data_IF_700251923873
#
_entry.id   IF_700251923873
#
_cell.length_a   1.000
_cell.length_b   1.000
_cell.length_c   1.000
_cell.angle_alpha   90.00
_cell.angle_beta   90.00
_cell.angle_gamma   90.00
#
_symmetry.space_group_name_H-M   'P 1'
#
loop_
_entity.id
_entity.type
_entity.pdbx_description
1 polymer ?
#
# COMPACT_ATOMS: atom_id res chain seq x y z
N UNK A 1 10.14 -13.23 -18.87
CA UNK A 1 9.26 -13.84 -18.91
C UNK A 1 9.82 -14.61 -20.60
N UNK A 2 9.57 -15.79 -19.94
CA UNK A 2 9.69 -16.56 -21.20
C UNK A 2 8.26 -16.66 -21.79
N UNK A 3 7.84 -17.19 -23.32
CA UNK A 3 6.68 -16.66 -23.80
C UNK A 3 5.93 -18.13 -23.85
N UNK A 4 6.80 -19.35 -24.01
CA UNK A 4 6.54 -20.59 -24.18
C UNK A 4 6.01 -21.16 -22.90
N UNK A 5 6.84 -20.53 -21.82
CA UNK A 5 6.28 -21.34 -20.26
C UNK A 5 5.04 -20.12 -20.00
N UNK A 6 4.36 -18.99 -20.71
CA UNK A 6 3.44 -18.25 -20.13
C UNK A 6 2.41 -18.51 -21.06
N UNK A 7 2.35 -19.20 -22.33
CA UNK A 7 0.90 -19.57 -23.18
C UNK A 7 0.74 -20.95 -22.34
N UNK A 8 1.86 -21.47 -22.12
CA UNK A 8 1.34 -23.33 -21.25
C UNK A 8 0.55 -22.83 -19.94
N UNK A 9 0.94 -21.75 -19.15
CA UNK A 9 0.65 -21.20 -18.08
C UNK A 9 -1.13 -21.02 -18.12
N UNK A 10 -1.11 -20.09 -19.10
CA UNK A 10 -2.86 -19.26 -19.63
C UNK A 10 -3.34 -20.55 -19.96
N UNK A 11 -2.81 -21.84 -20.34
CA UNK A 11 -3.81 -22.64 -21.39
C UNK A 11 -4.04 -23.59 -19.73
N UNK A 12 -3.20 -24.20 -18.91
CA UNK A 12 -3.38 -25.24 -18.24
C UNK A 12 -3.69 -24.58 -16.70
N UNK A 13 -3.25 -23.60 -16.79
CA UNK A 13 -3.87 -22.60 -15.23
C UNK A 13 -4.95 -21.88 -15.29
N UNK A 14 -4.90 -21.26 -16.33
CA UNK A 14 -6.48 -20.10 -16.54
C UNK A 14 -7.18 -20.45 -17.80
N UNK A 15 -7.04 -21.60 -18.51
CA UNK A 15 -7.72 -22.04 -19.27
C UNK A 15 -8.24 -21.63 -20.17
N UNK A 16 -7.50 -20.51 -20.64
CA UNK A 16 -7.32 -19.83 -22.08
C UNK A 16 -7.18 -20.66 -23.59
N UNK A 17 -8.34 -20.45 -24.14
CA UNK A 17 -7.96 -21.47 -24.97
C UNK A 17 -8.44 -20.87 -26.75
N UNK A 18 -8.49 -21.55 -27.70
CA UNK A 18 -8.76 -21.16 -28.97
C UNK A 18 -8.14 -19.49 -29.47
N UNK A 19 -9.27 -18.69 -30.05
CA UNK A 19 -8.43 -17.11 -30.45
C UNK A 19 -8.40 -16.18 -29.63
N UNK A 20 -8.70 -16.69 -27.69
CA UNK A 20 -8.17 -15.68 -26.73
C UNK A 20 -6.85 -16.08 -26.58
N UNK A 21 -6.02 -17.46 -26.59
CA UNK A 21 -5.03 -17.98 -26.88
C UNK A 21 -3.60 -17.34 -28.02
N UNK A 22 -4.62 -17.87 -28.87
CA UNK A 22 -4.12 -17.53 -30.83
C UNK A 22 -3.79 -16.11 -30.73
N UNK A 23 -4.52 -14.58 -29.74
CA UNK A 23 -4.37 -13.34 -29.75
C UNK A 23 -3.27 -13.07 -28.62
N UNK A 24 -3.08 -14.02 -27.79
CA UNK A 24 -2.02 -13.66 -26.90
C UNK A 24 -0.54 -13.82 -27.63
N UNK A 25 -0.82 -15.41 -28.24
CA UNK A 25 0.12 -15.83 -29.09
C UNK A 25 0.89 -15.05 -30.14
N UNK A 26 0.22 -14.37 -30.61
CA UNK A 26 0.33 -13.24 -32.03
C UNK A 26 0.61 -11.99 -31.23
N UNK A 27 0.31 -11.43 -30.03
CA UNK A 27 1.03 -10.40 -29.45
C UNK A 27 2.33 -10.18 -29.25
N UNK A 28 3.07 -11.78 -28.80
CA UNK A 28 4.28 -11.69 -28.20
C UNK A 28 5.32 -12.04 -29.50
N UNK A 29 4.54 -13.14 -30.38
CA UNK A 29 5.76 -13.78 -31.83
C UNK A 29 5.89 -12.42 -32.90
N UNK A 30 7.03 -12.67 -33.08
CA UNK A 30 7.65 -11.94 -34.48
C UNK A 30 8.07 -10.41 -33.64
N UNK A 31 8.33 -10.34 -32.55
CA UNK A 31 8.71 -9.10 -32.00
C UNK A 31 9.89 -8.89 -32.11
N UNK A 32 10.32 -7.53 -32.68
CA UNK A 32 11.54 -7.05 -33.26
C UNK A 32 11.72 -5.61 -32.17
N UNK A 33 12.99 -5.09 -31.79
CA UNK A 33 13.49 -4.10 -30.50
C UNK A 33 14.32 -3.40 -32.02
N UNK A 34 14.45 -2.45 -31.66
CA UNK A 34 15.87 -0.86 -31.88
C UNK A 34 15.70 -0.18 -31.65
N UNK A 35 17.06 0.37 -31.08
CA UNK A 35 17.27 1.57 -30.41
C UNK A 35 17.68 2.55 -31.31
N UNK A 36 16.58 4.20 -31.22
CA UNK A 36 16.63 5.30 -31.30
C UNK A 36 17.57 6.17 -30.84
N UNK A 37 18.59 7.00 -31.71
CA UNK A 37 19.44 7.89 -30.36
C UNK A 37 20.03 8.73 -31.82
N UNK A 38 19.02 10.53 -31.75
CA UNK A 38 19.43 11.42 -32.35
C UNK A 38 18.35 11.39 -34.13
N UNK A 39 17.95 10.26 -34.14
CA UNK A 39 17.22 9.95 -35.32
C UNK A 39 17.62 8.74 -36.06
N UNK A 40 18.93 8.11 -35.69
CA UNK A 40 19.42 7.16 -36.18
C UNK A 40 18.96 6.18 -35.51
N UNK A 41 18.82 4.75 -36.22
CA UNK A 41 18.26 3.74 -35.70
C UNK A 41 19.65 2.33 -35.63
N UNK A 42 19.40 1.74 -34.64
CA UNK A 42 20.28 0.78 -34.22
C UNK A 42 19.43 -0.35 -35.47
N UNK A 43 20.43 -1.78 -35.90
CA UNK A 43 19.76 -2.58 -36.54
C UNK A 43 18.74 -3.44 -35.34
N UNK A 44 17.58 -4.09 -35.98
CA UNK A 44 16.35 -4.69 -35.68
C UNK A 44 16.80 -6.13 -35.20
N UNK A 45 16.47 -5.94 -33.48
CA UNK A 45 17.16 -7.18 -32.99
C UNK A 45 15.45 -8.24 -32.59
N UNK A 46 15.50 -9.29 -32.53
CA UNK A 46 14.70 -10.00 -32.43
C UNK A 46 13.93 -10.20 -30.62
N UNK A 47 13.06 -9.91 -30.42
CA UNK A 47 12.33 -10.52 -29.07
C UNK A 47 11.89 -11.50 -29.05
N UNK A 48 12.57 -12.53 -27.58
CA UNK A 48 12.09 -13.72 -27.71
C UNK A 48 11.24 -13.93 -26.11
N UNK A 49 11.51 -12.79 -25.27
CA UNK A 49 11.16 -12.92 -24.13
C UNK A 49 11.09 -12.16 -23.44
N UNK A 50 10.00 -11.36 -22.34
CA UNK A 50 9.52 -10.28 -22.05
C UNK A 50 8.41 -9.91 -22.64
N UNK A 51 7.72 -8.38 -22.38
CA UNK A 51 6.50 -8.06 -23.20
C UNK A 51 6.83 -6.42 -23.24
N UNK A 52 6.52 -5.52 -24.16
CA UNK A 52 6.81 -4.17 -24.60
C UNK A 52 6.34 -3.38 -23.05
N UNK A 53 7.78 -2.52 -22.44
CA UNK A 53 7.63 -1.92 -21.91
C UNK A 53 6.22 -0.66 -22.12
N UNK A 54 5.50 -0.78 -20.86
CA UNK A 54 4.11 0.39 -21.24
C UNK A 54 3.28 -0.22 -21.64
N UNK A 55 3.50 -1.24 -22.48
CA UNK A 55 2.25 -2.08 -22.78
C UNK A 55 0.76 -2.43 -21.45
N UNK A 56 -0.83 -2.17 -22.53
CA UNK A 56 -1.60 -2.70 -21.50
C UNK A 56 -1.69 -3.64 -20.48
N UNK A 57 -1.14 -5.04 -21.33
CA UNK A 57 -1.47 -6.35 -21.12
C UNK A 57 0.04 -6.66 -20.06
N UNK A 58 0.99 -6.33 -20.34
CA UNK A 58 2.59 -6.37 -19.71
C UNK A 58 2.08 -6.25 -18.18
N UNK A 59 1.65 -5.52 -17.17
CA UNK A 59 1.32 -6.00 -15.92
C UNK A 59 0.70 -7.22 -15.37
N UNK A 60 -0.86 -7.67 -16.51
CA UNK A 60 -1.32 -8.46 -16.06
C UNK A 60 -0.49 -9.76 -16.48
N UNK A 61 -0.46 -9.56 -17.92
CA UNK A 61 0.98 -10.67 -18.44
C UNK A 61 1.77 -11.30 -17.26
N UNK A 62 2.10 -10.77 -16.51
CA UNK A 62 3.50 -11.13 -15.69
C UNK A 62 2.77 -11.41 -13.97
N UNK A 63 1.71 -10.47 -13.94
CA UNK A 63 0.70 -11.50 -12.15
C UNK A 63 0.69 -12.63 -13.19
N UNK A 64 -0.33 -13.19 -14.26
CA UNK A 64 -0.58 -14.56 -14.23
C UNK A 64 0.12 -14.97 -14.48
N UNK A 65 1.87 -14.94 -15.26
CA UNK A 65 3.03 -15.70 -15.08
C UNK A 65 3.61 -16.01 -14.10
N UNK A 66 3.24 -15.13 -12.93
CA UNK A 66 4.14 -15.32 -11.47
C UNK A 66 2.98 -15.65 -10.17
N UNK A 67 1.60 -16.08 -10.75
CA UNK A 67 0.37 -16.21 -9.53
C UNK A 67 0.86 -18.20 -9.20
N UNK A 68 1.43 -19.00 -9.81
CA UNK A 68 2.02 -20.17 -9.22
C UNK A 68 2.82 -20.05 -7.71
N UNK A 69 3.94 -18.84 -7.39
CA UNK A 69 5.05 -18.79 -6.42
C UNK A 69 3.80 -18.62 -4.92
N UNK A 70 2.33 -18.27 -5.35
CA UNK A 70 1.55 -17.81 -4.62
C UNK A 70 1.61 -19.32 -3.29
N UNK A 71 1.41 -20.33 -4.47
CA UNK A 71 0.76 -21.70 -3.87
C UNK A 71 1.82 -22.16 -2.62
N UNK A 72 3.59 -21.72 -4.07
CA UNK A 72 4.25 -22.17 -3.21
C UNK A 72 4.84 -21.93 -2.12
N UNK A 73 4.42 -20.29 -2.11
CA UNK A 73 5.20 -19.70 -0.62
C UNK A 73 3.75 -20.39 0.78
N UNK A 74 2.32 -20.55 0.12
CA UNK A 74 1.16 -21.09 1.31
C UNK A 74 1.67 -22.15 1.48
N UNK A 75 2.25 -23.39 1.17
CA UNK A 75 2.36 -24.83 1.01
C UNK A 75 3.42 -24.67 2.04
N UNK A 76 4.41 -23.75 1.99
CA UNK A 76 5.24 -23.69 3.27
C UNK A 76 4.90 -22.91 4.62
N UNK A 77 4.08 -22.70 4.95
CA UNK A 77 2.77 -22.29 5.84
C UNK A 77 3.46 -20.72 6.35
N UNK A 78 3.87 -20.13 5.20
CA UNK A 78 4.12 -18.61 5.00
C UNK A 78 3.51 -17.83 4.17
N UNK A 79 2.75 -16.67 4.78
CA UNK A 79 1.91 -15.19 4.92
C UNK A 79 2.91 -14.26 3.32
N UNK A 80 2.26 -13.94 2.59
CA UNK A 80 2.73 -13.04 1.09
C UNK A 80 2.00 -11.86 0.86
N UNK A 81 1.97 -10.75 0.41
CA UNK A 81 1.89 -10.33 -0.55
C UNK A 81 2.68 -10.18 -2.08
N UNK A 82 1.99 -10.22 -2.82
CA UNK A 82 2.26 -10.04 -4.38
C UNK A 82 1.82 -8.77 -4.67
N UNK A 83 2.66 -7.76 -5.56
CA UNK A 83 2.64 -6.49 -5.68
C UNK A 83 3.55 -6.42 -7.31
N UNK A 84 3.02 -7.14 -8.57
CA UNK A 84 3.79 -6.62 -9.66
C UNK A 84 5.04 -7.91 -9.45
N UNK A 85 6.41 -6.89 -9.52
CA UNK A 85 7.51 -7.28 -9.31
C UNK A 85 8.13 -7.89 -7.82
N UNK A 86 7.01 -6.79 -7.09
CA UNK A 86 7.50 -6.89 -5.38
C UNK A 86 6.80 -7.76 -4.83
N UNK A 87 7.72 -8.61 -4.23
CA UNK A 87 7.59 -9.99 -3.27
C UNK A 87 7.47 -9.84 -1.41
N UNK A 88 6.60 -9.87 -1.42
CA UNK A 88 6.56 -9.85 0.17
C UNK A 88 6.45 -11.28 0.49
N UNK A 89 6.93 -11.55 2.28
CA UNK A 89 6.84 -12.72 2.66
C UNK A 89 7.37 -12.33 4.07
N UNK A 90 6.57 -12.86 4.77
CA UNK A 90 6.24 -12.89 6.09
C UNK A 90 5.62 -14.04 6.82
N UNK A 91 6.34 -14.14 8.22
CA UNK A 91 6.30 -15.06 9.29
C UNK A 91 5.91 -14.09 10.45
N UNK A 92 4.82 -14.86 11.71
CA UNK A 92 4.67 -14.38 12.80
C UNK A 92 4.83 -15.38 13.86
N UNK A 93 5.88 -14.90 14.57
CA UNK A 93 6.48 -16.38 15.72
C UNK A 93 6.97 -15.74 17.15
N UNK A 94 6.81 -16.65 18.07
CA UNK A 94 7.71 -16.01 19.04
C UNK A 94 8.98 -16.12 18.90
N UNK A 95 9.35 -15.30 20.34
CA UNK A 95 10.90 -15.07 20.68
C UNK A 95 11.72 -16.33 20.38
N UNK A 96 10.93 -16.85 21.22
CA UNK A 96 11.65 -18.53 21.51
C UNK A 96 11.75 -19.42 20.18
N UNK A 97 10.78 -19.33 19.75
CA UNK A 97 10.84 -19.87 18.39
C UNK A 97 11.83 -19.37 16.89
N UNK A 98 12.68 -18.53 17.28
CA UNK A 98 13.27 -17.35 16.23
C UNK A 98 14.08 -18.56 15.09
N UNK A 99 14.74 -19.51 15.85
CA UNK A 99 15.39 -20.16 14.64
C UNK A 99 15.13 -20.83 14.02
N UNK A 100 14.15 -21.49 14.77
CA UNK A 100 13.02 -22.79 13.65
C UNK A 100 12.05 -21.28 12.73
N UNK A 101 11.72 -20.37 12.98
CA UNK A 101 11.50 -19.92 11.67
C UNK A 101 12.21 -19.47 11.39
N UNK A 102 13.22 -18.67 11.23
CA UNK A 102 14.67 -18.19 10.58
C UNK A 102 15.17 -19.10 9.21
N UNK A 103 15.05 -20.85 9.98
CA UNK A 103 15.26 -21.65 9.22
C UNK A 103 14.42 -22.00 8.18
N UNK A 104 12.83 -22.42 8.62
CA UNK A 104 11.78 -22.32 7.50
C UNK A 104 11.78 -20.98 7.12
N UNK A 105 12.05 -19.77 7.00
CA UNK A 105 12.22 -18.82 6.11
C UNK A 105 13.31 -19.04 5.17
N UNK A 106 14.45 -19.24 5.55
CA UNK A 106 15.41 -19.31 4.51
C UNK A 106 15.18 -20.50 3.27
N UNK A 107 14.94 -21.74 4.18
CA UNK A 107 14.43 -23.11 2.89
C UNK A 107 13.32 -22.68 2.14
N UNK A 108 12.10 -21.60 2.79
CA UNK A 108 11.31 -21.30 1.60
C UNK A 108 11.58 -20.09 0.63
N UNK A 109 12.44 -18.90 1.02
CA UNK A 109 13.12 -18.37 0.29
C UNK A 109 13.91 -19.10 -1.10
N UNK A 110 14.99 -19.94 -0.57
CA UNK A 110 15.39 -21.03 -1.41
C UNK A 110 14.86 -21.68 -2.33
N UNK A 111 13.68 -22.37 -1.97
CA UNK A 111 12.49 -22.67 -2.87
C UNK A 111 11.68 -21.71 -3.98
N UNK A 112 11.64 -20.97 -3.14
CA UNK A 112 11.42 -19.43 -4.35
C UNK A 112 12.26 -18.71 -5.29
N UNK A 113 13.60 -18.84 -4.95
CA UNK A 113 14.61 -18.28 -5.44
C UNK A 113 14.43 -19.93 -6.92
N UNK A 114 14.48 -20.97 -6.43
CA UNK A 114 14.86 -22.08 -7.60
C UNK A 114 13.85 -22.22 -8.37
N UNK A 115 12.21 -21.60 -7.83
CA UNK A 115 11.07 -21.49 -8.83
C UNK A 115 11.00 -20.52 -10.00
N UNK A 116 11.51 -19.58 -9.38
CA UNK A 116 12.37 -18.20 -10.24
C UNK A 116 13.27 -18.80 -10.97
N UNK A 117 14.08 -19.15 -11.10
CA UNK A 117 15.31 -19.76 -12.29
C UNK A 117 14.82 -20.59 -13.04
N UNK A 118 13.67 -21.63 -12.52
CA UNK A 118 13.19 -22.52 -13.23
C UNK A 118 12.26 -22.16 -14.84
N UNK A 119 11.54 -20.87 -13.49
CA UNK A 119 10.60 -20.12 -14.39
C UNK A 119 11.56 -18.77 -15.46
N UNK A 120 12.32 -18.75 -15.60
CA UNK A 120 13.76 -17.86 -16.95
C UNK A 120 13.40 -16.52 -15.77
N UNK A 121 13.44 -16.40 -14.70
CA UNK A 121 13.15 -15.02 -14.11
C UNK A 121 14.70 -15.20 -12.90
N UNK A 122 15.09 -13.64 -12.56
CA UNK A 122 15.83 -13.62 -11.56
C UNK A 122 15.42 -12.84 -10.08
N UNK A 123 15.74 -13.07 -8.84
CA UNK A 123 15.74 -12.58 -8.33
C UNK A 123 16.90 -11.39 -7.97
N UNK A 124 16.25 -10.68 -7.65
CA UNK A 124 17.77 -9.70 -7.17
C UNK A 124 18.24 -9.48 -5.39
N UNK A 125 18.74 -9.96 -4.66
CA UNK A 125 19.33 -10.26 -3.81
C UNK A 125 20.14 -8.94 -3.68
N UNK A 126 20.60 -7.62 -3.82
CA UNK A 126 20.86 -6.71 -3.59
C UNK A 126 19.75 -5.58 -2.67
N UNK A 127 18.60 -5.85 -3.83
CA UNK A 127 17.42 -5.23 -3.40
C UNK A 127 16.76 -6.06 -2.28
N UNK A 128 16.75 -7.22 -1.88
CA UNK A 128 15.96 -7.78 -0.95
C UNK A 128 16.60 -7.20 0.47
N UNK A 129 15.50 -6.99 1.38
CA UNK A 129 15.81 -6.37 2.63
C UNK A 129 15.22 -7.34 3.86
N UNK A 130 15.85 -7.25 4.83
CA UNK A 130 15.14 -8.58 5.86
C UNK A 130 14.67 -7.51 7.18
N UNK A 131 13.56 -7.39 7.48
CA UNK A 131 12.80 -6.54 8.39
C UNK A 131 12.49 -7.15 9.72
N UNK A 132 13.16 -7.44 10.94
CA UNK A 132 12.24 -8.35 12.09
C UNK A 132 11.87 -6.92 12.63
N UNK A 133 10.17 -7.57 12.91
CA UNK A 133 9.26 -6.52 13.63
C UNK A 133 9.07 -6.72 15.06
N UNK A 134 8.94 -5.94 15.89
CA UNK A 134 8.67 -6.19 17.49
C UNK A 134 9.05 -5.07 18.51
N UNK A 135 8.83 -5.14 19.66
CA UNK A 135 9.37 -4.29 20.45
C UNK A 135 10.72 -4.09 20.68
N UNK A 136 11.67 -2.93 21.31
CA UNK A 136 12.47 -3.87 21.14
C UNK A 136 13.07 -4.89 22.14
N UNK A 137 12.03 -5.03 23.35
CA UNK A 137 12.61 -6.04 24.46
C UNK A 137 12.11 -7.64 23.49
N UNK A 138 11.12 -7.57 23.00
CA UNK A 138 10.95 -9.08 22.22
C UNK A 138 12.30 -9.21 20.97
N UNK A 139 13.09 -8.29 20.52
CA UNK A 139 14.12 -8.10 19.72
C UNK A 139 15.05 -8.69 20.30
N UNK A 140 15.59 -8.05 21.17
CA UNK A 140 16.88 -8.21 21.87
C UNK A 140 17.01 -9.51 22.35
N UNK A 141 15.92 -10.20 22.80
CA UNK A 141 16.04 -12.01 22.62
C UNK A 141 16.00 -12.70 21.65
N UNK A 142 16.20 -12.30 20.30
CA UNK A 142 16.78 -13.07 19.20
C UNK A 142 18.13 -12.40 18.93
N UNK A 143 19.34 -13.61 19.35
CA UNK A 143 20.73 -13.29 19.43
C UNK A 143 21.08 -13.42 17.79
N UNK A 144 20.53 -14.31 16.56
CA UNK A 144 20.55 -14.25 15.29
C UNK A 144 19.32 -13.78 14.77
N UNK A 145 20.24 -12.64 14.10
CA UNK A 145 18.87 -12.15 12.97
C UNK A 145 19.59 -11.31 11.79
N UNK A 146 19.63 -12.89 11.02
CA UNK A 146 20.49 -12.80 9.71
C UNK A 146 19.27 -14.26 9.03
N UNK A 147 19.28 -14.10 7.81
CA UNK A 147 18.34 -15.20 6.92
C UNK A 147 19.91 -15.32 5.45
N UNK A 148 19.64 -16.45 5.31
CA UNK A 148 20.27 -17.45 4.16
C UNK A 148 19.75 -17.23 3.41
N UNK A 149 19.74 -16.40 1.87
CA UNK A 149 19.51 -16.09 0.93
C UNK A 149 20.21 -16.04 -0.30
N UNK A 150 20.40 -16.93 -1.08
CA UNK A 150 21.43 -17.02 -2.66
C UNK A 150 22.70 -16.79 -2.07
N UNK A 151 23.02 -17.83 -1.75
CA UNK A 151 24.07 -17.68 -0.99
C UNK A 151 24.68 -16.70 -0.05
N UNK A 152 24.16 -16.04 0.21
CA UNK A 152 24.11 -14.76 0.67
C UNK A 152 23.47 -14.14 2.17
N UNK A 153 24.46 -13.48 3.18
CA UNK A 153 23.91 -13.84 4.52
C UNK A 153 22.59 -12.35 4.79
N UNK A 154 21.87 -12.24 4.68
CA UNK A 154 20.71 -10.99 5.10
C UNK A 154 20.45 -10.43 6.58
N UNK A 155 21.38 -9.71 6.84
CA UNK A 155 20.78 -9.29 8.11
C UNK A 155 20.06 -8.53 8.35
N UNK A 156 19.12 -8.29 9.39
CA UNK A 156 17.94 -7.44 9.71
C UNK A 156 18.20 -6.11 9.25
N UNK A 157 17.35 -5.22 8.71
CA UNK A 157 17.56 -3.69 8.52
C UNK A 157 17.09 -2.91 9.59
N UNK A 158 17.11 -1.96 9.95
CA UNK A 158 16.22 -0.92 10.75
C UNK A 158 14.76 -0.36 10.09
N UNK A 159 15.13 -0.07 9.15
CA UNK A 159 13.90 0.06 8.10
C UNK A 159 14.31 -0.35 6.83
N UNK A 160 12.65 -0.88 5.77
CA UNK A 160 12.98 -0.75 4.93
C UNK A 160 11.63 -0.21 3.97
N UNK A 161 11.93 -0.13 2.41
CA UNK A 161 11.15 0.50 2.00
C UNK A 161 10.05 -0.59 1.22
N UNK A 162 9.16 -0.65 1.71
CA UNK A 162 7.52 -1.11 1.02
C UNK A 162 6.36 -0.26 -0.34
N UNK A 163 6.61 -0.49 -1.10
CA UNK A 163 5.42 0.35 -1.53
C UNK A 163 5.49 1.60 -1.74
N UNK A 164 6.97 2.24 -1.43
CA UNK A 164 7.13 3.67 -1.21
C UNK A 164 6.31 4.36 -0.10
N UNK A 165 5.82 3.23 1.07
CA UNK A 165 6.11 3.43 2.53
C UNK A 165 7.59 2.65 3.30
N UNK A 166 8.22 4.08 4.08
CA UNK A 166 8.86 3.22 4.80
C UNK A 166 8.87 2.80 6.20
N UNK A 167 8.52 1.09 6.39
CA UNK A 167 8.79 0.79 7.41
C UNK A 167 9.95 0.85 8.32
N UNK A 168 9.62 0.59 9.79
CA UNK A 168 10.80 0.86 10.87
C UNK A 168 10.37 -0.41 11.64
N UNK A 169 11.53 -0.81 12.32
CA UNK A 169 11.32 -2.62 12.98
C UNK A 169 10.12 -2.51 14.59
N UNK A 170 9.73 -1.00 14.38
CA UNK A 170 8.94 -0.52 15.54
C UNK A 170 7.20 -0.24 14.75
N UNK A 171 7.19 -0.06 13.57
CA UNK A 171 6.37 0.18 13.05
C UNK A 171 5.70 1.73 13.51
N UNK A 172 6.87 2.58 13.92
CA UNK A 172 6.68 3.68 14.47
C UNK A 172 5.99 4.62 12.93
N UNK A 173 6.74 4.06 11.86
CA UNK A 173 6.49 5.39 10.68
C UNK A 173 7.44 6.49 10.94
N UNK A 174 8.20 6.71 11.72
CA UNK A 174 8.56 8.51 11.78
C UNK A 174 9.71 8.34 11.14
N UNK A 175 10.57 7.60 10.36
CA UNK A 175 11.38 8.06 9.31
C UNK A 175 10.50 8.24 8.16
N UNK A 176 9.39 7.43 7.98
CA UNK A 176 8.21 7.39 6.76
C UNK A 176 7.95 8.89 6.75
N UNK A 177 6.98 9.73 7.72
CA UNK A 177 6.64 10.96 8.07
C UNK A 177 7.73 12.02 7.74
N UNK A 178 9.04 12.01 8.09
CA UNK A 178 10.60 12.42 8.51
C UNK A 178 10.28 12.84 6.56
N UNK A 179 10.50 11.86 5.37
CA UNK A 179 10.78 11.66 4.22
C UNK A 179 9.31 12.46 3.69
N UNK A 180 8.34 12.61 4.22
CA UNK A 180 7.21 12.86 3.19
C UNK A 180 6.89 14.25 3.61
N UNK A 181 7.84 14.81 4.83
CA UNK A 181 7.74 16.04 5.31
C UNK A 181 8.53 17.11 4.79
N UNK A 182 9.67 16.19 4.32
CA UNK A 182 11.03 17.01 3.72
C UNK A 182 10.67 17.07 1.80
N UNK A 183 9.76 16.54 1.78
CA UNK A 183 9.55 16.24 0.37
C UNK A 183 8.58 17.20 -0.12
N UNK A 184 7.14 16.89 1.05
CA UNK A 184 6.62 18.27 0.99
C UNK A 184 6.78 19.78 1.04
N UNK A 185 7.84 19.92 1.60
CA UNK A 185 8.39 21.19 2.13
C UNK A 185 8.95 21.51 1.07
N UNK A 186 9.92 21.09 0.20
CA UNK A 186 10.65 20.80 -1.01
C UNK A 186 9.72 21.40 -2.11
N UNK A 187 8.28 20.97 -2.67
CA UNK A 187 7.34 21.18 -3.51
C UNK A 187 6.56 22.45 -2.72
N UNK A 188 6.31 22.79 -1.59
CA UNK A 188 6.09 23.89 -1.32
C UNK A 188 6.73 25.05 -1.83
N UNK A 189 8.37 24.93 -1.29
CA UNK A 189 9.45 25.77 -1.36
C UNK A 189 8.85 26.29 -3.27
N UNK A 190 9.17 25.26 -3.85
CA UNK A 190 8.89 25.44 -5.42
C UNK A 190 7.74 26.05 -5.44
N UNK A 191 6.73 25.77 -5.38
CA UNK A 191 5.37 26.04 -5.68
C UNK A 191 4.98 28.29 -5.22
N UNK A 192 5.90 28.20 -3.84
CA UNK A 192 6.08 29.31 -3.79
C UNK A 192 6.55 30.77 -4.49
N UNK A 193 7.51 30.08 -5.48
CA UNK A 193 8.73 30.95 -6.42
C UNK A 193 7.60 30.88 -7.48
N UNK A 194 6.55 29.83 -8.07
CA UNK A 194 6.12 29.83 -9.24
C UNK A 194 4.47 30.28 -8.92
N UNK A 195 4.08 31.06 -7.89
CA UNK A 195 2.80 31.18 -7.84
C UNK A 195 2.08 32.03 -8.41
N UNK A 196 3.25 33.39 -8.52
CA UNK A 196 2.98 34.35 -8.91
C UNK A 196 2.81 34.70 -10.42
N UNK A 197 3.46 33.54 -11.63
CA UNK A 197 2.99 33.36 -12.92
C UNK A 197 1.45 32.59 -12.86
N UNK A 198 0.72 32.04 -12.09
CA UNK A 198 -0.43 31.16 -12.07
C UNK A 198 -1.28 31.50 -11.82
N UNK A 199 -2.61 31.11 -12.67
CA UNK A 199 -3.65 31.66 -11.86
C UNK A 199 -3.90 30.46 -10.43
N UNK A 200 -5.14 31.23 -9.28
CA UNK A 200 -5.35 30.32 -8.30
C UNK A 200 -5.83 28.86 -8.63
N UNK A 201 -6.34 28.64 -9.77
CA UNK A 201 -7.02 27.25 -9.87
C UNK A 201 -6.04 26.47 -10.12
N UNK A 202 -4.80 26.58 -10.85
CA UNK A 202 -3.45 25.99 -11.44
C UNK A 202 -2.64 26.13 -10.21
N UNK A 203 -2.54 27.14 -9.30
CA UNK A 203 -1.96 26.71 -7.72
C UNK A 203 -2.59 25.84 -6.85
N UNK A 204 -4.47 25.54 -7.19
CA UNK A 204 -4.76 24.31 -6.30
C UNK A 204 -4.46 23.28 -6.95
N UNK A 205 -4.26 23.05 -7.88
CA UNK A 205 -3.94 21.85 -8.78
C UNK A 205 -2.95 21.16 -8.40
N UNK A 206 -1.93 21.82 -8.24
CA UNK A 206 -0.37 22.13 -8.34
C UNK A 206 -0.03 21.60 -6.81
N UNK A 207 -0.68 22.30 -5.85
CA UNK A 207 -0.75 21.86 -4.57
C UNK A 207 -1.14 20.63 -4.10
N UNK A 208 -2.34 20.20 -4.84
CA UNK A 208 -3.05 18.83 -4.71
C UNK A 208 -2.11 17.76 -5.50
N UNK A 209 -1.24 17.99 -6.64
CA UNK A 209 -0.87 16.82 -7.43
C UNK A 209 0.38 16.73 -6.08
N UNK A 210 1.02 17.80 -6.04
CA UNK A 210 2.50 17.62 -5.80
C UNK A 210 2.79 16.88 -4.20
N UNK A 211 1.72 17.94 -3.37
CA UNK A 211 1.73 17.94 -2.05
C UNK A 211 0.55 17.05 -1.31
N UNK A 212 -0.50 17.18 -1.32
CA UNK A 212 -1.55 16.72 -1.14
C UNK A 212 -1.88 14.93 -1.18
N UNK A 213 -1.47 14.36 -2.67
CA UNK A 213 -0.73 13.46 -2.96
C UNK A 213 -0.34 12.55 -2.03
N UNK A 214 0.48 13.31 -1.85
CA UNK A 214 1.84 12.92 -0.73
C UNK A 214 1.21 12.52 0.55
N UNK A 215 0.80 13.63 0.96
CA UNK A 215 0.48 13.70 2.63
C UNK A 215 -0.54 12.48 2.35
N UNK A 216 -1.44 12.21 1.47
CA UNK A 216 -2.97 11.44 1.05
C UNK A 216 -2.70 9.39 0.73
N UNK A 217 -1.33 9.58 0.36
CA UNK A 217 -1.23 8.52 0.06
C UNK A 217 -0.21 7.26 1.25
N UNK A 218 -1.42 6.15 1.27
CA UNK A 218 -1.45 5.29 2.70
C UNK A 218 -1.66 5.75 4.00
N UNK A 219 -2.53 7.26 3.48
CA UNK A 219 -2.50 7.30 5.13
C UNK A 219 -3.38 7.05 6.63
N UNK A 220 -3.95 5.98 5.91
CA UNK A 220 -4.30 4.75 6.41
C UNK A 220 -3.64 4.30 7.47
N UNK A 221 -2.32 4.13 7.33
CA UNK A 221 -1.07 3.80 8.16
C UNK A 221 -1.00 4.72 9.67
N UNK A 222 -1.71 6.10 9.12
CA UNK A 222 -1.26 6.80 10.36
C UNK A 222 -2.48 6.99 11.56
N UNK A 223 -3.32 6.49 11.32
CA UNK A 223 -4.27 5.72 12.18
C UNK A 223 -3.42 5.52 13.43
N UNK A 224 -3.45 5.98 14.52
CA UNK A 224 -3.43 5.89 16.11
C UNK A 224 -1.58 6.33 15.97
N UNK A 225 -0.93 6.99 15.27
CA UNK A 225 0.54 7.43 15.80
C UNK A 225 -0.15 8.82 16.38
N UNK A 226 1.14 8.98 17.12
CA UNK A 226 1.46 9.99 18.57
C UNK A 226 1.00 11.22 17.89
N UNK A 227 0.49 11.84 18.85
CA UNK A 227 0.09 13.89 18.20
C UNK A 227 0.91 14.44 17.80
N UNK A 228 2.32 14.22 17.97
CA UNK A 228 3.33 14.63 17.86
C UNK A 228 3.72 14.56 16.38
N UNK A 229 3.25 13.47 16.12
CA UNK A 229 4.10 12.70 14.63
C UNK A 229 2.88 13.17 13.66
N UNK A 230 1.50 13.45 14.00
CA UNK A 230 0.37 13.62 13.26
C UNK A 230 0.50 15.48 12.91
N UNK A 231 0.98 16.38 14.10
CA UNK A 231 0.94 17.39 13.91
C UNK A 231 2.05 17.77 12.91
N UNK A 232 3.37 17.40 12.55
CA UNK A 232 4.14 17.37 11.90
C UNK A 232 3.54 17.76 10.15
N UNK A 233 2.67 16.42 10.14
CA UNK A 233 1.86 16.24 8.63
C UNK A 233 0.72 17.45 8.63
N UNK A 234 0.01 17.81 9.80
CA UNK A 234 -0.70 18.97 9.54
C UNK A 234 0.35 20.38 9.82
N UNK A 235 1.10 20.73 10.07
CA UNK A 235 1.96 21.76 9.71
C UNK A 235 2.30 21.93 8.10
N UNK A 236 2.25 20.41 7.71
CA UNK A 236 3.07 20.81 6.21
C UNK A 236 1.77 21.23 5.51
N UNK A 237 0.29 20.72 5.81
CA UNK A 237 -1.08 20.92 5.15
C UNK A 237 -1.44 22.48 5.23
N UNK A 238 -0.72 23.26 6.50
CA UNK A 238 -1.36 24.36 6.62
C UNK A 238 -0.25 25.13 6.29
N UNK A 239 1.16 24.67 5.87
CA UNK A 239 2.26 25.35 5.18
C UNK A 239 1.80 25.64 3.98
N UNK A 240 1.25 24.57 3.23
CA UNK A 240 0.38 24.54 1.69
C UNK A 240 -1.13 25.49 1.80
N UNK A 241 -1.37 25.22 2.48
CA UNK A 241 -2.80 26.04 2.37
C UNK A 241 -2.41 27.45 2.67
N UNK A 242 -2.08 28.31 3.48
CA UNK A 242 -0.98 29.27 3.86
C UNK A 242 -0.58 29.79 1.87
N UNK A 243 0.18 29.26 1.34
CA UNK A 243 1.07 29.30 0.35
C UNK A 243 -0.09 29.67 -1.17
N UNK A 244 -1.04 28.61 -1.07
CA UNK A 244 -2.46 28.59 -1.99
C UNK A 244 -3.43 30.03 -1.63
N UNK A 245 -3.28 30.30 -0.20
CA UNK A 245 -4.29 31.15 -0.47
C UNK A 245 -3.89 32.68 -0.45
N UNK A 246 -2.30 32.79 0.17
CA UNK A 246 -2.05 33.87 0.10
C UNK A 246 -1.91 34.49 1.92
N UNK A 247 -2.35 33.66 2.89
CA UNK A 247 -2.75 34.03 4.22
C UNK A 247 -1.59 34.46 4.91
N UNK A 248 -1.48 35.13 5.76
CA UNK A 248 -0.14 35.54 6.73
C UNK A 248 -0.32 34.24 7.40
N UNK A 249 0.69 33.96 8.34
CA UNK A 249 1.23 33.13 9.14
C UNK A 249 0.70 33.09 10.66
N UNK A 250 0.49 34.35 10.98
CA UNK A 250 -0.87 34.53 12.21
C UNK A 250 -2.46 34.40 11.84
N UNK A 251 -3.05 34.03 10.36
CA UNK A 251 -4.07 34.11 10.27
C UNK A 251 -4.62 32.40 10.84
N UNK A 252 -5.77 32.64 11.22
CA UNK A 252 -6.43 31.06 11.68
C UNK A 252 -6.70 30.43 10.65
N UNK A 253 -5.97 29.04 11.05
CA UNK A 253 -6.22 27.78 9.88
C UNK A 253 -7.04 27.58 9.62
N UNK A 254 -8.15 27.60 10.15
CA UNK A 254 -9.13 26.26 10.35
C UNK A 254 -10.14 26.78 8.62
N UNK A 255 -10.49 28.37 9.16
CA UNK A 255 -11.02 28.53 8.16
C UNK A 255 -10.69 28.56 6.62
N UNK A 256 -9.25 28.61 6.72
CA UNK A 256 -8.66 28.38 5.48
C UNK A 256 -8.32 27.38 4.80
N UNK A 257 -8.27 26.14 5.91
CA UNK A 257 -8.60 24.78 5.48
C UNK A 257 -10.15 24.74 4.84
N UNK A 258 -11.44 25.49 5.52
CA UNK A 258 -12.46 24.98 5.13
C UNK A 258 -13.05 25.82 3.78
N UNK A 259 -11.90 26.78 3.72
CA UNK A 259 -12.41 27.84 1.76
C UNK A 259 -11.99 26.45 1.08
N UNK A 260 -11.20 25.68 1.48
CA UNK A 260 -9.92 25.11 0.09
C UNK A 260 -10.73 23.56 0.35
N UNK A 261 -11.85 23.35 1.03
CA UNK A 261 -12.55 22.21 1.44
C UNK A 261 -11.37 20.74 1.66
N UNK A 262 -10.44 21.18 2.31
CA UNK A 262 -9.39 20.52 2.87
C UNK A 262 -9.60 20.30 4.26
N UNK A 263 -9.88 18.74 4.72
CA UNK A 263 -10.30 17.83 5.74
C UNK A 263 -9.01 17.98 6.20
N UNK A 264 -8.36 18.47 7.74
CA UNK A 264 -7.35 18.62 8.58
C UNK A 264 -6.88 16.51 8.12
N UNK A 265 -5.42 16.73 8.20
CA UNK A 265 -4.77 15.52 8.79
C UNK A 265 -5.36 14.19 8.88
N UNK A 266 -5.78 14.00 10.50
CA UNK A 266 -6.56 13.53 11.48
C UNK A 266 -7.93 12.95 10.50
N UNK A 267 -8.50 13.80 10.36
CA UNK A 267 -9.74 13.52 9.60
C UNK A 267 -9.69 12.65 8.36
N UNK A 268 -8.53 13.27 7.50
CA UNK A 268 -8.29 12.55 5.85
C UNK A 268 -7.90 11.08 6.38
N UNK A 269 -7.27 10.96 7.74
CA UNK A 269 -7.11 9.83 7.95
C UNK A 269 -7.86 8.55 8.34
N UNK A 270 -9.08 9.49 9.03
CA UNK A 270 -10.50 9.12 9.49
C UNK A 270 -11.22 8.85 8.00
N UNK A 271 -11.13 9.41 7.39
CA UNK A 271 -11.97 9.33 6.23
C UNK A 271 -11.35 8.27 5.29
N UNK A 272 -10.22 8.33 4.98
CA UNK A 272 -10.04 6.96 4.31
C UNK A 272 -10.51 5.85 4.77
N UNK A 273 -10.13 5.55 6.08
CA UNK A 273 -10.30 4.08 6.99
C UNK A 273 -11.89 4.13 6.52
N UNK A 274 -12.74 5.39 7.02
CA UNK A 274 -14.27 4.74 6.45
C UNK A 274 -14.38 4.49 5.29
N UNK A 275 -14.24 5.19 4.22
CA UNK A 275 -14.07 4.90 2.86
C UNK A 275 -13.51 3.40 2.34
N UNK A 276 -12.63 3.15 3.11
CA UNK A 276 -11.84 1.73 2.83
C UNK A 276 -12.80 0.82 3.48
N UNK A 277 -13.26 1.04 4.50
CA UNK A 277 -14.24 0.06 5.12
C UNK A 277 -15.50 -0.04 4.70
N UNK A 278 -16.55 1.06 3.72
CA UNK A 278 -17.06 0.95 3.08
C UNK A 278 -17.28 -0.05 1.71
N UNK A 279 -16.22 0.39 1.22
CA UNK A 279 -15.61 -0.43 -0.04
C UNK A 279 -15.71 -1.82 0.25
N UNK A 280 -15.01 -2.30 1.13
CA UNK A 280 -14.97 -3.31 1.65
C UNK A 280 -16.17 -4.18 1.82
N UNK A 281 -17.18 -3.63 2.42
CA UNK A 281 -18.76 -3.86 3.04
C UNK A 281 -19.45 -4.08 1.76
N UNK A 282 -18.99 -3.52 0.95
CA UNK A 282 -20.04 -3.30 -0.56
C UNK A 282 -19.77 -4.34 -1.06
N UNK A 283 -18.66 -4.76 -1.38
CA UNK A 283 -17.67 -5.73 -2.36
C UNK A 283 -16.86 -6.92 -1.98
N UNK A 284 -17.02 -7.13 -0.77
CA UNK A 284 -16.77 -8.55 0.21
C UNK A 284 -14.81 -8.49 -0.48
N UNK A 285 -14.09 -7.46 -1.04
CA UNK A 285 -12.95 -7.54 -1.81
C UNK A 285 -12.05 -6.05 -1.43
N UNK A 286 -10.95 -6.62 -0.90
CA UNK A 286 -10.10 -7.57 -1.27
C UNK A 286 -10.43 -8.88 0.12
N UNK A 287 -10.51 -10.24 -0.40
CA UNK A 287 -11.08 -11.12 0.81
C UNK A 287 -10.17 -11.01 2.27
N UNK A 288 -8.87 -10.63 1.95
CA UNK A 288 -7.95 -10.96 3.48
C UNK A 288 -8.21 -9.43 4.39
N UNK A 289 -9.04 -8.68 3.79
CA UNK A 289 -9.37 -7.23 4.22
C UNK A 289 -10.83 -7.68 5.12
N UNK A 290 -11.79 -8.32 4.06
CA UNK A 290 -13.20 -8.08 4.51
C UNK A 290 -13.50 -9.51 5.31
N UNK A 291 -12.16 -10.94 5.65
CA UNK A 291 -12.32 -11.47 6.63
C UNK A 291 -12.16 -10.46 8.04
N UNK A 292 -10.93 -9.44 8.23
CA UNK A 292 -10.63 -8.95 9.41
C UNK A 292 -11.76 -7.63 9.99
N UNK A 293 -13.32 -7.97 9.38
CA UNK A 293 -14.47 -7.01 9.79
C UNK A 293 -15.83 -7.45 9.91
N UNK A 294 -16.13 -7.45 10.85
CA UNK A 294 -17.28 -8.78 10.67
C UNK A 294 -18.68 -7.71 11.91
N UNK A 295 -19.36 -8.02 11.12
CA UNK A 295 -20.60 -7.68 11.66
C UNK A 295 -21.37 -7.91 13.05
N UNK A 296 -21.70 -6.56 13.98
CA UNK A 296 -21.87 -7.09 15.31
C UNK A 296 -23.11 -7.67 15.58
N UNK A 297 -22.52 -8.93 15.78
CA UNK A 297 -23.95 -10.20 16.24
C UNK A 297 -24.35 -9.81 17.43
N UNK A 298 -25.73 -9.13 17.32
CA UNK A 298 -26.26 -9.49 18.78
C UNK A 298 -26.94 -10.24 19.16
N UNK A 299 -27.01 -11.52 20.13
CA UNK A 299 -27.32 -12.81 20.59
C UNK A 299 -29.20 -12.29 20.88
N UNK A 300 -29.36 -11.04 21.12
CA UNK A 300 -30.87 -10.55 21.76
C UNK A 300 -30.95 -9.57 20.33
N UNK A 301 -32.39 -9.62 19.89
CA UNK A 301 -32.94 -8.59 18.56
C UNK A 301 -32.88 -7.19 20.26
N UNK A 302 -31.84 -6.31 19.59
CA UNK A 302 -32.04 -5.27 20.55
C UNK A 302 -32.47 -4.04 19.33
N UNK A 303 -32.81 -3.11 19.90
CA UNK A 303 -33.27 -1.35 19.46
C UNK A 303 -31.90 -1.21 18.60
N UNK A 304 -30.50 -1.31 18.72
CA UNK A 304 -29.55 -1.66 18.09
C UNK A 304 -29.29 -2.13 16.75
N UNK A 305 -29.72 -3.50 16.87
CA UNK A 305 -29.80 -4.35 15.47
C UNK A 305 -29.95 -3.86 14.53
N UNK A 306 -30.96 -2.53 14.23
CA UNK A 306 -30.37 -2.02 12.44
C UNK A 306 -29.46 -0.55 12.45
N UNK A 307 -28.60 -0.72 13.22
CA UNK A 307 -27.36 0.47 13.20
C UNK A 307 -26.19 0.22 12.63
N UNK A 308 -26.07 -1.24 12.03
CA UNK A 308 -24.91 -1.38 10.82
C UNK A 308 -23.80 -1.22 11.56
N UNK A 309 -23.69 -1.75 12.89
CA UNK A 309 -21.92 -1.94 13.34
C UNK A 309 -21.45 -2.80 12.64
N UNK A 310 -19.74 -2.49 13.50
CA UNK A 310 -19.21 -3.45 13.21
C UNK A 310 -18.58 -4.34 14.10
N UNK A 311 -18.32 -5.44 14.95
CA UNK A 311 -17.26 -5.85 15.88
C UNK A 311 -15.97 -5.18 15.79
N UNK A 312 -15.52 -4.18 17.22
CA UNK A 312 -14.98 -4.06 17.46
C UNK A 312 -13.74 -5.31 18.73
N UNK A 313 -12.41 -5.65 17.97
CA UNK A 313 -12.26 -6.75 18.70
C UNK A 313 -11.62 -6.29 19.89
N UNK A 314 -12.50 -7.29 21.10
CA UNK A 314 -12.39 -6.75 22.92
C UNK A 314 -10.58 -6.94 23.58
N UNK A 315 -9.75 -7.67 22.59
CA UNK A 315 -8.42 -8.20 23.26
C UNK A 315 -7.21 -7.75 22.77
N UNK A 316 -7.24 -6.48 22.55
CA UNK A 316 -6.00 -5.66 21.84
C UNK A 316 -5.08 -4.98 22.97
N UNK A 317 -3.92 -6.20 23.09
CA UNK A 317 -2.83 -5.45 24.19
C UNK A 317 -1.65 -4.40 24.01
N UNK A 318 -1.56 -4.46 22.37
CA UNK A 318 -0.25 -3.60 21.69
C UNK A 318 -1.19 -2.57 21.24
N UNK A 319 0.10 -1.33 21.08
CA UNK A 319 -0.54 -0.16 20.32
C UNK A 319 -0.41 -0.60 19.04
N UNK A 320 0.25 -1.33 18.63
CA UNK A 320 0.53 -1.80 16.62
C UNK A 320 -0.88 -2.37 16.45
N UNK A 321 -1.62 -3.20 17.39
CA UNK A 321 -2.82 -3.99 17.09
C UNK A 321 -3.82 -3.08 17.34
N UNK A 322 -3.58 -1.70 18.00
CA UNK A 322 -4.59 -0.61 17.86
C UNK A 322 -4.81 0.01 17.08
N UNK A 323 -3.75 -0.23 16.18
CA UNK A 323 -2.93 0.56 15.01
C UNK A 323 -3.77 -0.52 13.24
N UNK A 324 -3.82 -1.55 14.06
CA UNK A 324 -4.63 -2.13 12.95
C UNK A 324 -5.82 -2.20 12.16
N UNK A 325 -6.14 -2.57 10.94
CA UNK A 325 -7.13 -2.10 9.82
C UNK A 325 -8.31 -3.02 11.04
N UNK A 326 -7.96 -4.31 11.85
CA UNK A 326 -9.32 -4.78 11.90
C UNK A 326 -9.48 -4.13 13.00
N UNK A 327 -9.11 -3.24 13.82
CA UNK A 327 -9.48 -2.49 15.30
C UNK A 327 -9.88 -0.95 14.73
N UNK A 328 -8.98 -0.50 13.45
CA UNK A 328 -9.64 1.02 13.28
C UNK A 328 -10.56 0.97 12.29
N UNK A 329 -10.85 -0.16 11.42
CA UNK A 329 -11.79 -0.32 10.89
C UNK A 329 -13.52 0.29 11.49
N UNK A 330 -13.68 -0.62 12.49
CA UNK A 330 -15.21 -0.94 13.46
C UNK A 330 -14.87 0.18 13.83
N UNK A 331 -13.76 0.55 14.85
CA UNK A 331 -14.04 2.13 15.90
C UNK A 331 -14.51 3.21 14.85
N UNK A 332 -13.61 3.40 13.59
CA UNK A 332 -13.88 4.23 12.71
C UNK A 332 -15.78 4.20 12.19
N UNK A 333 -15.97 3.10 11.74
CA UNK A 333 -17.06 3.02 11.11
C UNK A 333 -18.32 2.78 12.36
N UNK A 334 -17.83 2.85 13.59
CA UNK A 334 -19.48 2.98 14.57
C UNK A 334 -19.31 4.23 15.35
N UNK A 335 -18.20 5.43 14.74
CA UNK A 335 -18.25 6.47 15.21
C UNK A 335 -18.85 7.78 14.17
N UNK A 336 -19.32 7.09 13.18
CA UNK A 336 -20.26 7.79 11.94
C UNK A 336 -21.93 7.50 12.24
N UNK A 337 -22.56 8.71 11.32
CA UNK A 337 -23.81 9.31 12.05
C UNK A 337 -24.21 8.02 11.11
N UNK A 338 -25.57 7.08 11.69
CA UNK A 338 -26.65 6.47 11.39
C UNK A 338 -26.83 6.60 8.95
N UNK A 339 -27.15 8.04 9.03
CA UNK A 339 -27.20 8.10 7.65
C UNK A 339 -25.70 7.69 6.55
N UNK A 340 -24.74 8.32 7.25
CA UNK A 340 -23.48 7.91 6.40
C UNK A 340 -23.15 6.18 6.26
N UNK A 341 -23.57 5.42 7.27
CA UNK A 341 -23.77 4.33 7.25
C UNK A 341 -24.37 3.22 6.79
N UNK A 342 -25.72 4.17 6.67
CA UNK A 342 -26.56 3.27 5.55
C UNK A 342 -26.93 4.07 4.23
N UNK A 343 -25.64 4.77 3.67
CA UNK A 343 -25.61 5.38 2.21
C UNK A 343 -25.78 4.36 1.52
N UNK A 344 -26.28 4.30 0.12
CA UNK A 344 -26.51 3.22 -0.60
C UNK A 344 -26.01 3.46 -1.43
N UNK A 345 -24.98 4.79 -1.85
CA UNK A 345 -23.81 4.29 -2.92
C UNK A 345 -22.26 4.97 -2.14
N UNK A 346 -21.19 4.76 -2.75
CA UNK A 346 -20.27 5.65 -2.33
C UNK A 346 -19.70 7.23 -2.35
N UNK A 347 -20.53 7.58 -2.84
CA UNK A 347 -20.86 8.86 -3.67
C UNK A 347 -21.57 9.44 -2.40
N UNK A 348 -22.40 9.16 -2.35
CA UNK A 348 -23.16 9.77 -1.20
C UNK A 348 -22.49 9.65 0.50
N UNK A 349 -21.56 8.35 0.23
CA UNK A 349 -21.18 8.01 1.76
C UNK A 349 -20.38 9.04 1.92
N UNK A 350 -19.05 8.54 0.92
CA UNK A 350 -17.97 10.48 1.37
C UNK A 350 -18.55 11.42 1.14
N UNK A 351 -19.60 11.96 0.62
CA UNK A 351 -20.37 13.16 0.84
C UNK A 351 -20.93 13.87 2.21
N UNK A 352 -21.31 12.67 3.00
CA UNK A 352 -21.92 12.65 4.21
C UNK A 352 -20.72 12.31 5.18
N UNK A 353 -19.66 11.36 5.06
CA UNK A 353 -18.65 11.32 6.13
C UNK A 353 -18.14 12.49 5.95
N UNK A 354 -17.51 13.32 4.65
CA UNK A 354 -16.83 14.67 4.79
C UNK A 354 -17.42 15.42 5.38
N UNK A 355 -18.44 15.64 5.42
CA UNK A 355 -19.13 17.04 5.85
C UNK A 355 -19.50 16.71 7.28
N UNK A 356 -19.51 15.45 8.07
CA UNK A 356 -19.46 15.34 9.18
C UNK A 356 -17.85 15.26 9.68
N UNK A 357 -16.90 15.26 9.13
CA UNK A 357 -15.87 15.26 9.76
C UNK A 357 -14.78 16.96 9.54
N UNK A 358 -15.98 17.51 8.56
CA UNK A 358 -15.45 19.09 8.95
C UNK A 358 -15.61 19.48 10.17
N UNK A 359 -14.56 19.95 10.84
CA UNK A 359 -14.94 20.83 12.32
C UNK A 359 -15.98 22.23 12.30
N UNK A 360 -16.31 22.20 13.24
CA UNK A 360 -17.44 22.88 13.34
C UNK A 360 -16.58 24.47 13.21
#
# INVERSE_FOLDING_TARGET
>A
MDHAILLERLQCWFGFTGSALDLISSYLSQRTQSVLINGVSSASSSVHTGVPQGSVLGPVLFTLYTTPIANLIGQRGLSYHLYADDTQIYLSFAANDAVASFNLMSSALESVNNWFHANRLSLNPGKTEFLLIGTPQQRNKICEQQLLFCNNVLKSVDSARNLGVIFDSNVSLKKHVSKVCQLSFMHIRQLRHVKHSLDRSSVILLANALVSSRLDYCNSLYYGLPDSTLKRLQYVQNSLARVVTSSNRYDHITPVLRSLHWLPVRQRVTFKIATLTYKIMSNNQPSYLSELIKPKSNVRTLRSSNMHLLAVPARIKSENGRRSFAFAAPTVWNSLPLEARSATSLCCFRRLVKTHLFPP
#
